data_IF_519273128495
#
_entry.id   IF_519273128495
#
_cell.length_a   1.000
_cell.length_b   1.000
_cell.length_c   1.000
_cell.angle_alpha   90.00
_cell.angle_beta   90.00
_cell.angle_gamma   90.00
#
_symmetry.space_group_name_H-M   'P 1'
#
loop_
_entity.id
_entity.type
_entity.pdbx_description
1 polymer ?
#
# COMPACT_ATOMS: atom_id res chain seq x y z
N UNK A 1 16.10 -21.36 12.49
CA UNK A 1 16.37 -19.90 11.44
C UNK A 1 16.53 -18.58 12.59
N UNK A 2 17.10 -18.19 12.71
CA UNK A 2 16.84 -17.22 14.07
C UNK A 2 15.90 -15.85 13.12
N UNK A 3 14.82 -15.59 13.99
CA UNK A 3 14.11 -14.93 13.72
C UNK A 3 14.17 -13.07 13.10
N UNK A 4 14.42 -12.48 12.53
CA UNK A 4 14.79 -11.68 12.23
C UNK A 4 14.31 -10.36 13.39
N UNK A 5 15.28 -9.52 13.64
CA UNK A 5 14.36 -8.55 14.90
C UNK A 5 13.44 -7.90 14.32
N UNK A 6 12.67 -7.55 14.77
CA UNK A 6 11.23 -6.46 14.15
C UNK A 6 11.44 -5.20 13.91
N UNK A 7 12.24 -5.03 14.77
CA UNK A 7 13.15 -3.37 14.21
C UNK A 7 14.06 -3.45 13.47
N UNK A 8 14.12 -2.98 12.77
CA UNK A 8 15.34 -2.58 11.56
C UNK A 8 16.33 -2.20 11.83
N UNK A 9 17.97 -2.19 11.54
CA UNK A 9 19.20 -2.00 12.33
C UNK A 9 19.32 -0.23 11.90
N UNK A 10 19.32 0.76 12.90
CA UNK A 10 19.01 1.82 13.27
C UNK A 10 17.79 2.90 12.77
N UNK A 11 16.91 1.86 13.62
CA UNK A 11 15.72 2.58 13.87
C UNK A 11 15.07 2.82 15.44
N UNK A 12 14.37 3.55 15.41
CA UNK A 12 13.48 3.88 16.65
C UNK A 12 12.41 3.81 16.82
N UNK A 13 11.84 3.21 17.42
CA UNK A 13 10.18 3.35 17.94
C UNK A 13 9.65 4.42 18.44
N UNK A 14 8.77 4.83 18.00
CA UNK A 14 8.05 6.16 18.40
C UNK A 14 6.58 6.22 18.81
N UNK A 15 6.04 7.14 19.12
CA UNK A 15 4.55 7.07 18.90
C UNK A 15 3.73 7.99 17.78
N UNK A 16 2.82 7.83 17.77
CA UNK A 16 2.25 8.86 16.77
C UNK A 16 2.26 8.28 15.00
N UNK A 17 1.89 9.10 14.21
CA UNK A 17 1.93 8.50 13.23
C UNK A 17 2.81 9.42 12.03
N UNK A 18 3.69 10.38 12.30
CA UNK A 18 4.55 11.36 11.62
C UNK A 18 4.21 11.62 9.60
N UNK A 19 3.66 12.32 9.48
CA UNK A 19 3.65 12.20 8.09
C UNK A 19 4.53 13.19 7.48
N UNK A 20 5.00 12.30 5.88
CA UNK A 20 5.88 12.28 4.81
C UNK A 20 5.59 12.60 3.54
N UNK A 21 5.43 13.91 3.32
CA UNK A 21 5.11 13.83 2.27
C UNK A 21 5.92 14.53 0.99
N UNK A 22 6.31 13.76 -0.04
CA UNK A 22 6.83 14.40 -0.95
C UNK A 22 6.37 14.94 -2.34
N UNK A 23 5.10 15.20 -2.54
CA UNK A 23 4.59 15.92 -2.95
C UNK A 23 3.52 17.22 -2.38
N UNK A 24 2.71 18.27 -2.87
CA UNK A 24 1.28 18.65 -2.65
C UNK A 24 0.50 17.22 -2.19
N UNK A 25 -0.04 18.04 -1.40
CA UNK A 25 -1.43 16.77 -1.16
C UNK A 25 -2.42 16.85 -2.21
N UNK A 26 -3.15 15.82 -2.64
CA UNK A 26 -4.52 16.08 -3.28
C UNK A 26 -5.62 17.04 -2.73
N UNK A 27 -5.80 18.18 -3.26
CA UNK A 27 -6.68 19.01 -2.40
C UNK A 27 -8.86 18.90 -2.31
N UNK A 28 -8.84 17.39 -2.85
CA UNK A 28 -10.36 16.68 -3.31
C UNK A 28 -9.94 15.48 -3.54
N UNK A 29 -10.72 14.47 -2.65
CA UNK A 29 -11.15 13.21 -2.91
C UNK A 29 -12.89 13.42 -2.80
N UNK A 30 -13.53 12.92 -4.69
CA UNK A 30 -14.66 12.50 -4.65
C UNK A 30 -14.83 11.00 -5.22
N UNK A 31 -15.44 10.17 -4.30
CA UNK A 31 -15.70 8.77 -4.61
C UNK A 31 -16.18 8.46 -5.73
N UNK A 32 -17.20 9.46 -6.51
CA UNK A 32 -17.58 9.33 -7.49
C UNK A 32 -17.41 9.44 -8.74
N UNK A 33 -16.01 9.48 -8.98
CA UNK A 33 -15.50 9.94 -9.97
C UNK A 33 -13.69 9.48 -9.84
N UNK A 34 -13.36 9.22 -8.43
CA UNK A 34 -12.17 8.13 -8.39
C UNK A 34 -12.26 6.67 -9.08
N UNK A 35 -11.08 6.38 -9.38
CA UNK A 35 -10.88 4.96 -10.21
C UNK A 35 -9.48 4.62 -9.93
N UNK A 36 -9.10 3.25 -9.55
CA UNK A 36 -8.28 2.67 -9.92
C UNK A 36 -7.90 1.61 -10.61
N UNK A 37 -6.94 2.29 -11.65
CA UNK A 37 -5.91 1.24 -13.02
C UNK A 37 -5.45 0.63 -12.64
N UNK A 38 -5.85 -0.37 -13.29
CA UNK A 38 -4.43 -1.44 -13.38
C UNK A 38 -4.84 -2.21 -14.46
N UNK A 39 -2.99 -1.87 -15.21
CA UNK A 39 -3.26 -2.46 -16.55
C UNK A 39 -1.37 -2.82 -16.46
N UNK A 40 -0.74 -2.36 -18.33
CA UNK A 40 0.45 -3.51 -18.32
C UNK A 40 0.17 -4.59 -19.13
N UNK A 41 1.39 -4.95 -18.29
CA UNK A 41 1.34 -6.84 -18.57
C UNK A 41 1.01 -7.82 -17.51
N UNK A 42 -0.07 -7.70 -17.62
CA UNK A 42 -1.85 -8.70 -17.38
C UNK A 42 -2.18 -9.27 -18.65
N UNK A 43 -3.41 -10.48 -18.21
CA UNK A 43 -4.19 -11.07 -19.02
C UNK A 43 -5.55 -10.23 -19.30
N UNK A 44 -5.73 -9.41 -18.04
CA UNK A 44 -7.08 -8.94 -17.87
C UNK A 44 -7.24 -7.42 -17.37
N UNK A 45 -6.38 -6.45 -18.04
CA UNK A 45 -6.89 -4.92 -17.31
C UNK A 45 -7.76 -4.27 -17.04
N UNK A 46 -7.71 -4.04 -16.05
CA UNK A 46 -9.09 -3.64 -14.72
C UNK A 46 -9.13 -2.15 -14.68
N UNK A 47 -10.09 -1.54 -14.38
CA UNK A 47 -10.93 -0.38 -13.92
C UNK A 47 -11.72 -0.46 -12.56
N UNK A 48 -11.10 -0.04 -11.60
CA UNK A 48 -12.21 0.14 -10.00
C UNK A 48 -12.53 1.26 -9.64
N UNK A 49 -13.70 1.32 -9.56
CA UNK A 49 -14.66 2.32 -9.41
C UNK A 49 -13.92 2.37 -7.57
N UNK A 50 -14.00 3.34 -6.51
CA UNK A 50 -13.98 3.62 -5.12
C UNK A 50 -14.99 2.10 -4.43
N UNK A 51 -15.91 2.34 -5.18
CA UNK A 51 -17.18 1.52 -4.52
C UNK A 51 -16.83 -0.45 -4.92
N UNK A 52 -16.64 -0.19 -6.27
CA UNK A 52 -16.03 -1.77 -6.56
C UNK A 52 -15.03 -1.99 -5.69
N UNK A 53 -13.99 -1.58 -5.55
CA UNK A 53 -12.88 -2.10 -4.74
C UNK A 53 -13.45 -2.05 -3.16
N UNK A 54 -14.64 -1.35 -2.63
CA UNK A 54 -15.03 -1.81 -1.48
C UNK A 54 -15.53 -3.12 -1.00
N UNK A 55 -15.85 -3.53 -2.30
CA UNK A 55 -16.68 -4.86 -2.60
C UNK A 55 -15.60 -6.01 -2.53
N UNK A 56 -14.44 -5.83 -2.91
CA UNK A 56 -13.47 -7.03 -2.72
C UNK A 56 -13.52 -7.91 -1.51
N UNK A 57 -12.85 -8.30 -1.28
CA UNK A 57 -12.70 -9.33 0.07
C UNK A 57 -11.30 -8.28 0.94
N UNK A 58 -12.42 -7.57 1.79
CA UNK A 58 -11.77 -7.05 2.95
C UNK A 58 -10.88 -7.75 4.02
N UNK A 59 -9.24 -7.88 4.35
CA UNK A 59 -8.85 -8.24 4.96
C UNK A 59 -8.45 -7.00 5.84
N UNK A 60 -8.14 -7.59 7.63
CA UNK A 60 -7.34 -6.71 8.60
C UNK A 60 -6.04 -7.27 8.85
N UNK A 61 -4.80 -6.39 8.47
CA UNK A 61 -3.92 -7.21 8.87
C UNK A 61 -2.86 -6.56 9.61
N UNK A 62 -1.88 -7.13 10.90
CA UNK A 62 -1.11 -6.33 11.60
C UNK A 62 0.17 -6.22 11.60
N UNK A 63 0.53 -4.92 11.19
CA UNK A 63 2.35 -4.82 10.71
C UNK A 63 3.09 -3.79 11.60
N UNK A 64 4.24 -3.75 11.28
CA UNK A 64 4.96 -2.84 11.87
C UNK A 64 5.39 -1.37 10.15
N UNK A 65 5.60 -0.54 10.66
CA UNK A 65 5.59 0.80 9.64
C UNK A 65 7.00 0.90 9.82
N UNK A 66 7.61 0.96 9.17
CA UNK A 66 9.44 1.63 9.12
C UNK A 66 9.44 2.71 8.37
N UNK A 67 9.93 3.96 8.68
CA UNK A 67 10.31 5.27 7.49
C UNK A 67 11.91 4.56 7.34
N UNK A 68 12.24 5.26 6.00
CA UNK A 68 13.40 5.46 5.77
C UNK A 68 14.42 6.63 6.69
N UNK A 69 14.06 7.27 7.03
CA UNK A 69 14.81 8.40 8.55
C UNK A 69 14.74 7.69 9.57
N UNK A 70 14.59 6.32 9.52
CA UNK A 70 14.99 5.83 10.65
C UNK A 70 14.13 5.57 12.44
N UNK A 71 12.89 5.99 11.68
CA UNK A 71 12.04 5.91 12.94
C UNK A 71 10.95 4.32 12.84
N UNK A 72 10.41 4.02 13.66
CA UNK A 72 9.27 2.98 13.46
C UNK A 72 7.55 2.57 14.19
N UNK A 73 6.89 2.62 13.46
CA UNK A 73 5.70 2.17 14.02
C UNK A 73 5.22 1.18 14.13
N UNK A 74 5.02 0.99 15.41
CA UNK A 74 4.95 -0.75 15.89
C UNK A 74 2.87 -1.10 15.37
N UNK A 75 2.99 -2.44 15.08
CA UNK A 75 1.87 -2.78 15.41
C UNK A 75 0.48 -1.93 14.64
N UNK A 76 0.75 -1.94 13.77
CA UNK A 76 -0.77 -1.04 13.11
C UNK A 76 -1.73 -1.72 12.43
N UNK A 77 -2.56 -1.98 12.82
CA UNK A 77 -3.87 -2.69 11.93
C UNK A 77 -4.11 -1.40 10.94
N UNK A 78 -3.99 -2.50 9.08
CA UNK A 78 -4.36 -2.10 8.43
C UNK A 78 -5.19 -2.48 7.71
N UNK A 79 -6.58 -2.23 7.32
CA UNK A 79 -7.33 -2.72 6.64
C UNK A 79 -8.16 -2.90 5.41
N UNK A 80 -8.10 -3.42 4.32
CA UNK A 80 -8.14 -3.17 2.87
C UNK A 80 -8.42 -4.29 1.80
N UNK A 81 -7.47 -4.08 0.69
CA UNK A 81 -7.37 -4.91 0.02
C UNK A 81 -6.07 -5.90 -0.48
N UNK A 82 -6.20 -7.03 -0.04
CA UNK A 82 -4.63 -7.99 0.05
C UNK A 82 -4.02 -7.53 -1.96
N UNK A 83 -3.10 -7.09 -1.77
CA UNK A 83 -2.00 -7.43 -3.20
C UNK A 83 -2.78 -8.20 -4.27
N UNK A 84 -2.73 -9.52 -3.70
CA UNK A 84 -3.05 -11.01 -4.07
C UNK A 84 -3.95 -11.00 -4.96
N UNK A 85 -5.00 -10.08 -4.29
CA UNK A 85 -7.00 -10.16 -4.65
C UNK A 85 -6.74 -9.48 -6.08
N UNK A 86 -6.22 -8.55 -6.38
CA UNK A 86 -5.86 -7.77 -7.03
C UNK A 86 -5.40 -8.27 -8.51
N UNK A 87 -3.70 -9.01 -8.39
CA UNK A 87 -3.16 -10.08 -8.84
C UNK A 87 -4.53 -10.80 -9.60
N UNK A 88 -4.80 -11.61 -8.70
CA UNK A 88 -5.52 -12.57 -8.66
C UNK A 88 -7.21 -12.36 -10.13
N UNK A 89 -7.83 -11.56 -10.19
CA UNK A 89 -8.18 -10.38 -11.05
C UNK A 89 -7.67 -10.26 -12.29
N UNK A 90 -6.31 -9.55 -12.20
CA UNK A 90 -5.84 -9.17 -13.89
C UNK A 90 -5.11 -10.15 -14.12
N UNK A 91 -4.49 -11.53 -13.49
CA UNK A 91 -3.38 -12.54 -13.54
C UNK A 91 -2.13 -12.26 -14.60
N UNK A 92 -1.06 -11.53 -14.04
CA UNK A 92 0.07 -10.79 -14.46
C UNK A 92 0.76 -11.78 -15.69
N UNK A 93 0.92 -11.45 -16.60
CA UNK A 93 1.58 -12.72 -17.08
C UNK A 93 3.15 -13.35 -16.66
N UNK A 94 3.76 -14.25 -16.97
CA UNK A 94 5.11 -14.93 -17.07
C UNK A 94 6.36 -13.70 -17.03
N UNK A 95 5.74 -12.75 -17.98
CA UNK A 95 7.04 -12.00 -18.16
C UNK A 95 7.13 -10.37 -17.63
N UNK A 96 6.00 -10.13 -16.52
CA UNK A 96 5.73 -9.41 -16.17
C UNK A 96 6.33 -9.43 -14.63
N UNK A 97 7.58 -8.57 -14.31
CA UNK A 97 8.52 -8.62 -13.21
C UNK A 97 8.62 -7.43 -12.16
N UNK A 98 7.77 -6.30 -12.45
CA UNK A 98 7.77 -5.31 -11.61
C UNK A 98 6.27 -4.48 -11.89
N UNK A 99 5.79 -4.19 -10.80
CA UNK A 99 4.69 -3.42 -10.81
C UNK A 99 4.74 -1.89 -10.54
N UNK A 100 4.81 -0.41 -11.48
CA UNK A 100 4.65 0.77 -11.40
C UNK A 100 3.59 0.84 -10.73
N UNK A 101 3.99 1.57 -9.20
CA UNK A 101 2.59 2.73 -8.75
C UNK A 101 3.13 3.89 -9.21
N UNK A 102 1.58 4.39 -9.55
CA UNK A 102 1.49 6.01 -9.23
C UNK A 102 0.70 6.70 -8.23
N UNK A 103 1.09 7.65 -7.65
CA UNK A 103 -0.01 7.94 -6.93
C UNK A 103 -0.54 8.83 -7.79
N UNK A 104 -2.01 9.88 -7.09
CA UNK A 104 -2.69 10.84 -7.92
C UNK A 104 -1.36 12.14 -8.38
N UNK A 105 -0.17 12.28 -8.01
CA UNK A 105 0.89 13.26 -8.25
C UNK A 105 1.84 12.65 -9.22
N UNK A 106 2.94 13.23 -9.14
CA UNK A 106 3.97 12.56 -9.94
C UNK A 106 4.73 11.50 -9.23
N UNK A 107 4.78 11.25 -7.50
CA UNK A 107 5.28 10.39 -7.13
C UNK A 107 4.73 9.15 -7.63
N UNK A 108 6.16 8.48 -7.93
CA UNK A 108 6.01 6.95 -8.53
C UNK A 108 6.74 6.11 -7.57
N UNK A 109 6.73 4.80 -7.75
CA UNK A 109 7.43 3.24 -6.96
C UNK A 109 7.30 2.18 -7.62
N UNK A 110 8.08 1.50 -8.07
CA UNK A 110 8.30 0.53 -9.01
C UNK A 110 8.96 -0.86 -7.57
N UNK A 111 8.10 -1.81 -7.79
CA UNK A 111 8.17 -2.71 -6.69
C UNK A 111 8.48 -4.25 -7.42
N UNK A 112 9.19 -5.05 -7.05
CA UNK A 112 9.35 -6.24 -7.85
C UNK A 112 8.09 -7.36 -7.59
N UNK A 113 7.48 -8.35 -8.32
CA UNK A 113 6.34 -8.59 -8.07
C UNK A 113 5.95 -9.80 -7.20
N UNK A 114 7.29 -10.68 -7.38
CA UNK A 114 7.28 -11.44 -6.05
C UNK A 114 7.50 -10.44 -4.98
N UNK A 115 7.70 -9.71 -4.27
CA UNK A 115 7.92 -9.05 -3.30
C UNK A 115 6.06 -8.64 -3.36
N UNK A 116 5.38 -8.10 -4.25
CA UNK A 116 4.13 -7.58 -3.94
C UNK A 116 3.28 -9.00 -3.86
N UNK A 117 3.38 -9.96 -3.90
CA UNK A 117 2.98 -11.50 -3.73
C UNK A 117 3.35 -12.26 -2.60
N UNK A 118 3.77 -11.57 -1.64
CA UNK A 118 4.11 -11.72 0.09
C UNK A 118 2.66 -11.79 0.48
N UNK A 119 2.15 -12.00 1.43
CA UNK A 119 0.83 -13.00 2.21
C UNK A 119 0.61 -11.42 2.58
N UNK A 120 1.19 -9.97 3.20
CA UNK A 120 0.39 -9.29 4.21
C UNK A 120 0.72 -8.02 3.20
N UNK A 121 1.00 -8.21 1.75
CA UNK A 121 1.05 -6.91 1.26
C UNK A 121 -0.76 -6.52 1.14
N UNK A 122 -0.81 -5.12 1.26
CA UNK A 122 -1.99 -5.02 1.34
C UNK A 122 -2.67 -3.37 0.66
N UNK A 123 -3.69 -3.00 0.11
CA UNK A 123 -3.81 -1.57 -0.69
C UNK A 123 -4.93 -1.05 0.75
N UNK A 124 -4.45 -0.48 1.43
CA UNK A 124 -4.98 -0.12 3.20
C UNK A 124 -5.75 1.50 2.76
N UNK A 125 -7.33 1.76 3.10
CA UNK A 125 -7.74 2.55 3.25
C UNK A 125 -8.18 3.20 4.92
N UNK A 126 -8.29 1.76 5.71
CA UNK A 126 -8.20 1.87 7.01
C UNK A 126 -7.16 1.85 8.50
N UNK A 127 -6.84 2.46 9.16
CA UNK A 127 -5.77 2.05 10.17
C UNK A 127 -6.34 2.23 11.26
N UNK A 128 -6.19 1.16 12.75
CA UNK A 128 -5.97 1.37 13.60
C UNK A 128 -7.87 1.66 13.70
N UNK A 129 -8.64 0.91 13.11
CA UNK A 129 -10.20 1.12 13.30
C UNK A 129 -10.91 1.65 12.38
N UNK A 130 -9.58 3.10 12.19
CA UNK A 130 -10.27 4.54 11.62
C UNK A 130 -10.30 4.75 10.22
N UNK A 131 -10.76 5.34 9.64
CA UNK A 131 -10.11 5.92 8.07
C UNK A 131 -8.87 6.76 8.13
N UNK A 132 -7.88 6.21 7.65
CA UNK A 132 -6.48 7.11 7.10
C UNK A 132 -6.93 8.70 6.60
N UNK A 133 -6.41 9.78 7.81
CA UNK A 133 -6.19 11.36 6.87
C UNK A 133 -5.93 11.09 5.49
N UNK A 134 -5.74 12.74 4.67
CA UNK A 134 -5.55 12.50 3.72
C UNK A 134 -4.16 12.47 3.81
N UNK A 135 -3.34 13.07 4.81
CA UNK A 135 -2.03 12.85 5.26
C UNK A 135 -1.58 11.78 5.29
N UNK A 136 -1.98 10.28 5.29
CA UNK A 136 -2.01 9.17 6.09
C UNK A 136 -1.87 8.36 4.38
N UNK A 137 -2.62 9.04 3.19
CA UNK A 137 -2.65 8.25 1.68
C UNK A 137 -4.03 7.54 2.04
N UNK A 138 -4.95 8.36 2.61
CA UNK A 138 -6.61 7.96 2.03
C UNK A 138 -6.33 8.73 0.45
N UNK A 139 -7.19 7.91 0.05
CA UNK A 139 -8.24 7.00 -0.32
C UNK A 139 -7.64 5.81 0.16
N UNK A 140 -6.97 5.71 -0.48
CA UNK A 140 -6.05 4.03 -0.58
C UNK A 140 -4.52 4.54 -0.74
N UNK A 141 -3.84 3.33 0.09
CA UNK A 141 -1.91 3.13 0.33
C UNK A 141 -1.73 1.76 0.02
N UNK A 142 -0.78 1.88 -0.42
CA UNK A 142 0.08 0.33 -0.59
C UNK A 142 0.97 0.51 0.62
N UNK A 143 0.52 -0.74 1.44
CA UNK A 143 1.24 -1.07 2.65
C UNK A 143 2.23 -2.37 2.22
N UNK A 144 3.57 -2.28 2.32
CA UNK A 144 4.38 -3.35 2.17
C UNK A 144 5.39 -3.72 3.39
N UNK A 145 4.88 -4.05 4.39
CA UNK A 145 5.59 -4.75 5.48
C UNK A 145 7.34 -4.84 5.64
N UNK A 146 7.39 -5.33 4.42
CA UNK A 146 9.31 -5.84 4.41
C UNK A 146 10.11 -5.15 4.26
N UNK A 147 9.19 -3.61 3.49
CA UNK A 147 10.13 -2.67 3.18
C UNK A 147 10.12 -1.05 3.90
N UNK A 148 10.85 -0.09 3.61
CA UNK A 148 10.82 0.60 4.01
C UNK A 148 9.45 1.41 3.67
N UNK A 149 8.64 2.54 4.26
CA UNK A 149 7.72 3.17 3.89
C UNK A 149 7.35 3.79 2.91
N UNK A 150 8.59 4.39 2.12
CA UNK A 150 8.46 5.30 1.14
C UNK A 150 7.93 4.48 -0.11
N UNK A 151 8.57 3.11 -0.14
CA UNK A 151 7.57 2.54 -1.58
C UNK A 151 6.56 1.65 -0.79
N UNK A 152 5.35 2.27 -0.36
CA UNK A 152 4.62 2.52 -0.17
C UNK A 152 3.90 3.85 -0.37
N UNK A 153 3.33 3.66 -2.45
CA UNK A 153 2.63 4.39 -3.04
C UNK A 153 1.03 5.32 -2.11
#
# INVERSE_FOLDING_TARGET
>A
MAEKPRLPPGQRWITGFPVRTAERMPESFDPETWTLTIDGDVNRPLVLSYEELHKLPITTQTSDFHCVEGWSVKDNQWEGVLFKEIANRVKPKPSAKFVLFHAEHEYTSAITLPVLMEEDVILAWNRNGEPMRPEGGWPLRLVIPRLYAYKGV
#
